data_IF_567059524814
#
_entry.id   IF_567059524814
#
_cell.length_a   1.000
_cell.length_b   1.000
_cell.length_c   1.000
_cell.angle_alpha   90.00
_cell.angle_beta   90.00
_cell.angle_gamma   90.00
#
_symmetry.space_group_name_H-M   'P 1'
#
loop_
_entity.id
_entity.type
_entity.pdbx_description
1 polymer ?
#
# COMPACT_ATOMS: atom_id res chain seq x y z
N UNK A 1 -15.32 -11.08 21.74
CA UNK A 1 -14.87 -10.92 20.45
C UNK A 1 -14.26 -11.73 19.27
N UNK A 2 -14.98 -11.77 18.32
CA UNK A 2 -14.93 -12.80 17.14
C UNK A 2 -13.38 -13.15 16.75
N UNK A 3 -12.92 -13.61 17.40
CA UNK A 3 -11.50 -13.95 16.63
C UNK A 3 -11.39 -15.11 15.27
N UNK A 4 -10.78 -14.66 13.96
CA UNK A 4 -10.56 -15.25 13.27
C UNK A 4 -9.25 -16.08 13.13
N UNK A 5 -9.77 -17.72 13.35
CA UNK A 5 -8.19 -18.39 13.52
C UNK A 5 -7.52 -18.42 12.08
N UNK A 6 -6.24 -18.33 11.51
CA UNK A 6 -5.27 -18.45 10.84
C UNK A 6 -4.45 -19.11 11.08
N UNK A 7 -3.67 -19.82 9.89
CA UNK A 7 -2.58 -20.47 10.00
C UNK A 7 -0.96 -20.06 10.66
N UNK A 8 -1.14 -18.10 10.64
CA UNK A 8 -0.63 -16.87 11.17
C UNK A 8 -0.80 -16.60 12.22
N UNK A 9 -1.84 -16.84 13.09
CA UNK A 9 -2.44 -17.16 14.58
C UNK A 9 -4.15 -15.98 14.88
N UNK A 10 -4.38 -15.62 15.41
CA UNK A 10 -5.63 -14.93 15.36
C UNK A 10 -5.66 -13.44 15.25
N UNK A 11 -6.76 -13.34 14.69
CA UNK A 11 -6.88 -11.93 14.28
C UNK A 11 -8.38 -11.19 14.56
N UNK A 12 -8.20 -10.19 15.15
CA UNK A 12 -9.74 -9.55 15.49
C UNK A 12 -10.52 -9.79 14.13
N UNK A 13 -11.78 -9.70 13.76
CA UNK A 13 -12.67 -9.83 12.90
C UNK A 13 -12.69 -7.72 11.88
N UNK A 14 -12.23 -7.13 13.49
CA UNK A 14 -12.15 -5.58 13.69
C UNK A 14 -11.03 -5.27 11.83
N UNK A 15 -10.00 -6.25 12.38
CA UNK A 15 -8.94 -5.74 11.45
C UNK A 15 -9.12 -6.33 10.16
N UNK A 16 -9.81 -7.21 9.67
CA UNK A 16 -10.36 -7.83 7.91
C UNK A 16 -11.52 -6.40 7.61
N UNK A 17 -12.28 -5.78 8.64
CA UNK A 17 -13.33 -5.24 8.34
C UNK A 17 -12.97 -3.75 7.95
N UNK A 18 -11.50 -3.34 8.70
CA UNK A 18 -10.87 -1.79 8.37
C UNK A 18 -11.03 -1.30 7.32
N UNK A 19 -10.68 -1.82 6.54
CA UNK A 19 -10.85 -1.26 4.93
C UNK A 19 -12.25 -0.24 4.79
N UNK A 20 -13.01 -0.97 4.91
CA UNK A 20 -14.88 -0.94 5.00
C UNK A 20 -15.34 0.36 5.82
N UNK A 21 -14.63 0.32 7.02
CA UNK A 21 -14.92 1.63 7.91
C UNK A 21 -14.28 2.41 7.98
N UNK A 22 -13.01 2.06 6.92
CA UNK A 22 -11.99 3.45 6.40
C UNK A 22 -12.85 4.23 5.87
N UNK A 23 -13.05 3.37 4.00
CA UNK A 23 -13.86 4.05 3.15
C UNK A 23 -14.66 4.47 3.54
N UNK A 24 -15.85 3.54 4.44
CA UNK A 24 -17.06 4.34 4.51
C UNK A 24 -17.23 5.94 5.60
N UNK A 25 -15.98 6.14 6.54
CA UNK A 25 -15.39 7.07 7.29
C UNK A 25 -15.34 8.32 6.11
N UNK A 26 -14.19 7.63 5.11
CA UNK A 26 -13.71 8.56 4.36
C UNK A 26 -14.81 9.81 3.48
N UNK A 27 -15.41 8.44 2.66
CA UNK A 27 -16.58 8.71 1.95
C UNK A 27 -17.62 9.29 2.11
N UNK A 28 -18.44 8.70 3.25
CA UNK A 28 -19.53 8.73 4.27
C UNK A 28 -19.69 9.97 5.20
N UNK A 29 -18.35 10.38 5.23
CA UNK A 29 -18.43 11.32 6.59
C UNK A 29 -17.63 12.19 6.00
N UNK A 30 -16.55 12.57 5.52
CA UNK A 30 -15.60 13.77 4.87
C UNK A 30 -16.16 13.99 3.45
N UNK A 31 -16.66 13.32 2.54
CA UNK A 31 -16.69 13.46 1.43
C UNK A 31 -18.44 14.17 1.00
N UNK A 32 -19.24 13.13 2.12
CA UNK A 32 -21.00 13.27 1.49
C UNK A 32 -21.62 14.25 3.00
N UNK A 33 -21.05 13.94 3.46
CA UNK A 33 -21.59 15.33 4.89
C UNK A 33 -21.45 16.84 4.53
N UNK A 34 -22.23 17.34 4.75
CA UNK A 34 -22.26 19.07 4.47
C UNK A 34 -21.03 19.28 5.60
N UNK A 35 -21.02 18.52 6.65
CA UNK A 35 -19.63 19.06 7.61
C UNK A 35 -18.68 18.11 7.25
N UNK A 36 -18.37 18.00 6.31
CA UNK A 36 -16.99 17.20 6.00
C UNK A 36 -16.75 19.14 5.04
N UNK A 37 -17.57 19.43 4.24
CA UNK A 37 -16.86 20.58 3.58
C UNK A 37 -16.92 21.73 4.38
N UNK A 38 -18.27 21.88 5.67
CA UNK A 38 -17.95 22.93 6.97
C UNK A 38 -16.62 23.07 7.85
N UNK A 39 -16.57 21.24 8.31
CA UNK A 39 -15.80 21.13 9.19
C UNK A 39 -14.35 20.75 8.59
N UNK A 40 -13.81 20.31 7.98
CA UNK A 40 -12.70 19.70 7.51
C UNK A 40 -12.31 20.35 6.79
N UNK A 41 -13.70 20.79 5.63
CA UNK A 41 -13.49 22.22 4.23
C UNK A 41 -13.06 21.25 3.36
N UNK A 42 -13.25 21.38 1.80
CA UNK A 42 -12.14 21.02 0.58
C UNK A 42 -11.16 21.07 0.77
N UNK A 43 -10.80 21.88 1.33
CA UNK A 43 -9.16 22.44 1.22
C UNK A 43 -8.52 20.88 2.34
N UNK A 44 -9.10 20.77 3.43
CA UNK A 44 -8.27 19.85 4.19
C UNK A 44 -8.42 18.14 3.79
N UNK A 45 -9.70 18.15 3.03
CA UNK A 45 -9.16 16.71 2.56
C UNK A 45 -8.15 16.99 1.19
N UNK A 46 -8.53 17.99 0.29
CA UNK A 46 -7.96 17.83 -0.39
C UNK A 46 -6.01 18.18 0.49
N UNK A 47 -5.93 18.66 0.86
CA UNK A 47 -4.74 18.78 1.66
C UNK A 47 -4.20 16.88 2.02
N UNK A 48 -5.08 15.90 2.57
CA UNK A 48 -4.90 14.57 2.82
C UNK A 48 -4.10 13.98 1.67
N UNK A 49 -4.92 14.48 0.76
CA UNK A 49 -4.46 13.89 -0.80
C UNK A 49 -3.40 13.94 -1.58
N UNK A 50 -2.99 15.81 -0.95
CA UNK A 50 -1.95 16.13 -2.05
C UNK A 50 -0.96 15.12 -1.92
N UNK A 51 0.28 15.33 -2.84
CA UNK A 51 1.21 15.00 -3.21
C UNK A 51 2.31 15.49 -2.10
N UNK A 52 3.33 15.26 -1.30
CA UNK A 52 3.65 15.42 -0.01
C UNK A 52 2.74 15.56 1.26
N UNK A 53 1.48 14.64 0.86
CA UNK A 53 0.76 15.06 1.97
C UNK A 53 0.68 14.04 3.26
N UNK A 54 0.01 14.34 4.78
CA UNK A 54 0.25 13.27 5.48
C UNK A 54 0.21 11.58 5.19
N UNK A 55 -0.94 11.32 3.92
CA UNK A 55 -0.93 10.02 3.85
C UNK A 55 0.21 9.12 3.04
N UNK A 56 0.44 10.25 2.27
CA UNK A 56 2.28 9.42 1.60
C UNK A 56 3.44 9.45 2.74
N UNK A 57 3.43 10.54 3.86
CA UNK A 57 4.47 10.44 4.90
C UNK A 57 3.79 8.66 5.79
N UNK A 58 2.82 8.52 5.86
CA UNK A 58 2.50 7.42 6.69
C UNK A 58 2.73 6.26 5.59
N UNK A 59 2.18 6.43 4.53
CA UNK A 59 2.41 5.58 3.85
C UNK A 59 4.51 4.80 3.62
N UNK A 60 4.90 5.91 3.31
CA UNK A 60 6.56 5.91 3.81
C UNK A 60 6.83 5.34 5.16
N UNK A 61 6.45 5.57 6.02
CA UNK A 61 6.53 5.31 7.56
C UNK A 61 6.33 3.65 7.66
N UNK A 62 5.00 3.41 6.80
CA UNK A 62 4.79 2.03 7.14
C UNK A 62 5.54 1.20 6.23
N UNK A 63 5.82 1.54 4.78
CA UNK A 63 6.63 0.72 4.18
C UNK A 63 8.29 0.59 5.00
N UNK A 64 8.88 1.85 5.20
CA UNK A 64 9.97 1.84 5.65
C UNK A 64 10.08 0.50 6.77
N UNK A 65 9.20 0.97 8.16
CA UNK A 65 9.09 -0.36 8.88
C UNK A 65 8.73 -1.43 8.35
N UNK A 66 7.65 -1.98 7.52
CA UNK A 66 7.57 -3.40 6.97
C UNK A 66 9.49 -3.98 6.42
N UNK A 67 10.04 -2.96 5.93
CA UNK A 67 11.21 -3.29 5.06
C UNK A 67 12.33 -3.56 6.96
N UNK A 68 12.48 -3.12 7.60
CA UNK A 68 12.72 -3.44 8.59
C UNK A 68 12.18 -4.72 9.02
N UNK A 69 10.76 -5.09 9.30
CA UNK A 69 10.49 -6.32 9.94
C UNK A 69 10.55 -7.22 9.17
N UNK A 70 10.88 -6.93 7.78
CA UNK A 70 11.46 -7.96 6.82
C UNK A 70 12.84 -8.30 6.92
N UNK A 71 13.60 -7.47 7.37
CA UNK A 71 14.95 -7.73 7.63
C UNK A 71 14.95 -8.91 8.85
N UNK A 72 14.09 -8.72 10.06
CA UNK A 72 14.07 -8.95 11.22
C UNK A 72 13.25 -10.79 10.53
N UNK A 73 12.38 -10.84 9.90
CA UNK A 73 11.76 -12.01 9.86
C UNK A 73 12.92 -13.20 8.88
N UNK A 74 13.56 -12.78 7.42
CA UNK A 74 14.49 -12.83 6.74
C UNK A 74 15.48 -13.83 7.88
N UNK A 75 16.02 -13.04 9.09
CA UNK A 75 16.75 -13.39 10.04
C UNK A 75 16.50 -14.62 10.36
N UNK A 76 15.41 -15.30 10.66
CA UNK A 76 14.62 -16.14 11.30
C UNK A 76 14.27 -16.97 10.62
N UNK A 77 14.37 -17.05 9.02
CA UNK A 77 14.09 -18.09 8.71
C UNK A 77 15.18 -19.27 8.50
N UNK A 78 15.36 -20.59 9.57
CA UNK A 78 16.02 -21.51 9.13
C UNK A 78 16.85 -21.34 7.67
N UNK A 79 15.34 -22.08 6.69
CA UNK A 79 15.19 -22.73 5.02
C UNK A 79 16.08 -21.68 4.56
N UNK A 80 17.53 -20.64 4.19
CA UNK A 80 17.40 -19.67 3.46
C UNK A 80 17.14 -20.06 1.81
N UNK A 81 17.28 -20.94 1.34
CA UNK A 81 16.96 -21.79 0.05
C UNK A 81 15.49 -21.75 -0.49
N UNK A 82 15.01 -21.91 0.49
CA UNK A 82 12.95 -22.14 0.04
C UNK A 82 12.46 -21.28 -0.53
N UNK A 83 11.75 -21.47 -1.36
CA UNK A 83 10.98 -20.30 -2.31
C UNK A 83 10.16 -19.59 -1.17
N UNK A 84 9.47 -19.57 -0.05
CA UNK A 84 8.94 -19.36 1.06
C UNK A 84 9.95 -17.93 1.18
N UNK A 85 11.19 -18.10 1.62
CA UNK A 85 12.57 -17.19 2.13
C UNK A 85 12.76 -16.05 0.73
N UNK A 86 12.91 -16.94 -0.33
CA UNK A 86 12.98 -15.71 -1.75
C UNK A 86 11.96 -14.31 -2.11
N UNK A 87 10.39 -14.77 -1.55
CA UNK A 87 9.40 -14.27 -1.68
C UNK A 87 9.60 -13.01 -0.61
N UNK A 88 9.74 -13.78 0.60
CA UNK A 88 10.14 -12.45 1.72
C UNK A 88 11.18 -11.77 1.50
N UNK A 89 12.69 -12.20 1.02
CA UNK A 89 14.02 -11.65 0.42
C UNK A 89 12.93 -10.23 -0.48
N UNK A 90 11.93 -10.76 -1.57
CA UNK A 90 11.49 -9.51 -2.36
C UNK A 90 10.73 -8.50 -2.02
N UNK A 91 9.59 -9.02 -1.10
CA UNK A 91 9.00 -8.15 -0.45
C UNK A 91 9.79 -7.13 -0.19
N UNK A 92 10.93 -7.36 0.86
CA UNK A 92 11.32 -6.72 1.81
C UNK A 92 12.12 -5.71 0.83
N UNK A 93 12.53 -5.68 -0.20
CA UNK A 93 13.75 -5.79 -0.93
C UNK A 93 12.21 -4.13 -1.72
N UNK A 94 11.39 -4.78 -2.34
CA UNK A 94 10.27 -4.21 -2.55
C UNK A 94 9.78 -3.02 -1.72
N UNK A 95 9.32 -3.25 -0.71
CA UNK A 95 9.39 -2.36 0.62
C UNK A 95 9.89 -1.04 0.95
N UNK A 96 11.42 -1.46 0.71
CA UNK A 96 12.46 -0.86 1.20
C UNK A 96 12.55 0.55 -0.44
N UNK A 97 12.25 -0.14 -1.35
CA UNK A 97 11.84 0.84 -2.74
C UNK A 97 11.00 1.57 -3.04
N UNK A 98 9.88 1.18 -2.50
CA UNK A 98 8.88 1.57 -2.32
C UNK A 98 8.59 2.90 -1.18
N UNK A 99 9.29 2.75 0.04
CA UNK A 99 9.33 3.53 0.92
C UNK A 99 10.73 4.91 0.33
N UNK A 100 11.87 4.04 -0.72
CA UNK A 100 12.88 5.21 -0.85
C UNK A 100 11.51 6.24 -2.09
N UNK A 101 10.70 5.78 -3.22
CA UNK A 101 10.28 6.27 -3.85
C UNK A 101 9.18 7.20 -3.14
N UNK A 102 8.69 7.28 -2.45
CA UNK A 102 7.81 8.24 -1.43
C UNK A 102 8.02 9.32 -0.87
N UNK A 103 9.36 9.54 -0.85
CA UNK A 103 10.45 10.44 -0.16
C UNK A 103 11.49 11.09 -1.26
N UNK A 104 11.16 10.48 -2.52
CA UNK A 104 11.82 11.04 -3.56
C UNK A 104 13.45 10.50 -3.69
N UNK A 105 13.66 9.53 -2.99
CA UNK A 105 15.07 8.96 -3.02
C UNK A 105 15.85 9.77 -1.80
N UNK A 106 14.51 10.75 -1.04
CA UNK A 106 15.46 11.91 0.04
C UNK A 106 15.46 12.60 -0.30
N UNK A 107 15.11 13.24 -1.51
CA UNK A 107 14.96 14.74 -1.88
C UNK A 107 13.83 15.13 -1.26
N UNK A 108 12.97 15.00 -0.96
CA UNK A 108 12.58 15.91 0.33
C UNK A 108 12.54 16.52 1.38
N UNK A 109 13.45 15.16 2.03
CA UNK A 109 14.65 15.33 3.92
C UNK A 109 15.58 16.56 3.25
N UNK A 110 16.64 16.51 1.93
CA UNK A 110 17.91 16.91 1.79
C UNK A 110 18.21 18.04 0.87
N UNK A 111 17.10 17.90 0.03
CA UNK A 111 16.72 18.96 -1.31
C UNK A 111 17.93 18.46 -2.50
N UNK A 112 18.27 17.42 -2.30
CA UNK A 112 19.36 17.05 -3.14
C UNK A 112 18.87 16.06 -4.32
N UNK A 113 18.63 16.48 -5.76
CA UNK A 113 17.76 15.63 -6.54
C UNK A 113 18.83 15.22 -7.59
N UNK A 114 18.63 14.75 -8.75
CA UNK A 114 19.42 13.77 -9.65
C UNK A 114 18.58 14.68 -10.92
N UNK A 115 19.60 15.47 -11.30
CA UNK A 115 19.04 16.27 -12.35
C UNK A 115 18.64 15.71 -13.79
N UNK A 116 19.41 14.50 -14.07
CA UNK A 116 19.16 12.89 -15.05
C UNK A 116 17.75 12.73 -14.69
N UNK A 117 17.25 12.24 -13.80
CA UNK A 117 16.32 12.05 -13.42
C UNK A 117 14.82 13.10 -13.37
N UNK A 118 14.90 13.39 -12.56
CA UNK A 118 13.96 14.99 -12.30
C UNK A 118 13.93 15.59 -13.95
N UNK A 119 15.07 15.47 -14.76
CA UNK A 119 14.63 16.28 -16.07
C UNK A 119 13.69 15.89 -17.19
N UNK A 120 13.25 13.76 -16.64
CA UNK A 120 12.27 13.48 -17.56
C UNK A 120 11.18 12.81 -17.21
N UNK A 121 11.17 13.20 -15.21
CA UNK A 121 10.33 12.85 -14.58
C UNK A 121 9.23 13.89 -14.69
N UNK A 122 7.89 13.71 -14.84
CA UNK A 122 6.34 13.74 -15.05
C UNK A 122 6.14 15.33 -13.54
N UNK A 123 6.99 15.07 -13.15
CA UNK A 123 6.64 15.59 -11.84
C UNK A 123 8.07 16.46 -11.18
N UNK A 124 9.03 16.34 -12.18
CA UNK A 124 10.44 16.30 -12.11
C UNK A 124 10.77 16.52 -10.76
N UNK A 125 10.94 15.62 -10.31
CA UNK A 125 11.24 14.74 -8.95
C UNK A 125 12.25 13.72 -9.46
N UNK A 126 13.16 13.18 -7.87
CA UNK A 126 14.09 12.18 -8.32
C UNK A 126 12.87 11.24 -7.87
N UNK A 127 12.37 10.19 -8.68
CA UNK A 127 11.57 9.15 -8.49
C UNK A 127 11.59 8.32 -9.81
N UNK A 128 10.94 7.04 -9.85
CA UNK A 128 11.06 6.17 -10.85
C UNK A 128 9.51 5.91 -11.53
N UNK A 129 8.93 5.74 -10.15
CA UNK A 129 7.36 5.82 -10.85
C UNK A 129 6.95 7.07 -11.79
N UNK A 130 7.34 8.27 -11.56
CA UNK A 130 7.11 9.30 -11.84
C UNK A 130 7.88 9.34 -13.96
N UNK A 131 8.68 8.20 -13.98
CA UNK A 131 9.07 8.38 -14.97
C UNK A 131 7.58 7.55 -16.17
N UNK A 132 7.82 8.68 -17.47
CA UNK A 132 6.79 8.94 -18.70
C UNK A 132 6.06 7.32 -18.54
N UNK A 133 6.84 6.33 -19.14
CA UNK A 133 6.47 5.27 -19.60
C UNK A 133 5.69 4.15 -18.08
N UNK A 134 6.58 4.17 -16.82
CA UNK A 134 5.92 3.64 -15.70
C UNK A 134 4.80 4.35 -15.05
N UNK A 135 4.47 6.01 -14.86
CA UNK A 135 2.93 6.47 -14.57
C UNK A 135 2.03 6.03 -15.66
N UNK A 136 2.37 6.14 -17.32
CA UNK A 136 1.11 6.40 -17.97
C UNK A 136 0.95 4.87 -18.17
N UNK A 137 1.54 3.69 -18.11
CA UNK A 137 1.33 2.23 -18.72
C UNK A 137 1.84 1.25 -17.64
N UNK A 138 2.68 1.49 -16.61
CA UNK A 138 2.88 0.38 -16.10
C UNK A 138 2.05 -0.04 -14.31
N UNK A 139 1.93 1.62 -14.25
CA UNK A 139 2.06 1.38 -12.49
C UNK A 139 0.66 0.79 -12.23
N UNK A 140 -0.75 1.49 -12.36
CA UNK A 140 -1.90 1.14 -12.30
C UNK A 140 -2.38 -0.51 -13.23
N UNK A 141 -1.80 -1.18 -14.05
CA UNK A 141 -2.20 -2.37 -14.23
C UNK A 141 -1.41 -3.24 -13.48
N UNK A 142 -0.16 -2.99 -13.17
CA UNK A 142 0.81 -4.08 -12.06
C UNK A 142 0.12 -3.88 -10.79
N UNK A 143 0.03 -2.71 -10.08
CA UNK A 143 -0.73 -2.64 -8.96
C UNK A 143 -1.83 -3.55 -8.99
N UNK A 144 -3.01 -3.11 -9.86
CA UNK A 144 -4.38 -4.19 -10.02
C UNK A 144 -3.51 -5.40 -9.89
N UNK A 145 -2.98 -5.88 -10.64
CA UNK A 145 -2.47 -7.34 -10.67
C UNK A 145 -2.08 -8.01 -9.32
N UNK A 146 -1.19 -7.21 -8.70
CA UNK A 146 -0.86 -7.08 -7.60
C UNK A 146 -1.57 -7.46 -6.60
N UNK A 147 -2.68 -6.35 -6.48
CA UNK A 147 -3.84 -6.71 -5.63
C UNK A 147 -4.83 -7.92 -5.41
N UNK A 148 -5.27 -7.95 -6.99
CA UNK A 148 -6.08 -9.28 -7.20
C UNK A 148 -4.66 -10.73 -6.43
N UNK A 149 -3.69 -10.39 -6.79
CA UNK A 149 -2.82 -11.62 -6.16
C UNK A 149 -2.97 -11.88 -4.84
N UNK A 150 -2.53 -10.74 -4.44
CA UNK A 150 -1.89 -10.83 -2.84
C UNK A 150 -3.43 -10.58 -1.92
N UNK A 151 -4.94 -10.71 -2.76
CA UNK A 151 -5.85 -10.15 -1.64
C UNK A 151 -6.95 -11.82 -2.11
N UNK A 152 -6.75 -12.02 -3.51
CA UNK A 152 -7.69 -13.36 -3.95
C UNK A 152 -7.00 -14.68 -4.20
N UNK A 153 -5.48 -14.14 -4.91
CA UNK A 153 -5.10 -16.08 -5.49
C UNK A 153 -4.12 -16.58 -4.46
N UNK A 154 -3.02 -15.48 -3.81
CA UNK A 154 -1.92 -16.11 -3.04
C UNK A 154 -1.94 -17.35 -1.86
N UNK A 155 -3.28 -16.48 -0.97
CA UNK A 155 -3.35 -17.22 0.28
C UNK A 155 -4.65 -18.92 -0.58
N UNK A 156 -5.53 -18.56 -1.64
CA UNK A 156 -5.77 -19.31 -1.79
C UNK A 156 -5.33 -20.59 -2.13
N UNK A 157 -4.21 -20.70 -3.25
CA UNK A 157 -3.42 -21.87 -3.73
C UNK A 157 -2.41 -21.96 -3.22
N UNK A 158 -1.42 -20.83 -2.10
CA UNK A 158 -0.20 -21.25 -1.46
C UNK A 158 -0.89 -20.82 0.28
N UNK A 159 -1.36 -21.74 0.63
CA UNK A 159 -1.90 -21.20 2.20
C UNK A 159 -0.73 -21.50 3.18
N UNK A 160 0.43 -22.27 2.86
CA UNK A 160 1.72 -22.83 3.46
C UNK A 160 2.50 -21.78 3.43
N UNK A 161 2.59 -21.09 2.09
CA UNK A 161 3.67 -19.55 2.43
C UNK A 161 3.27 -18.24 2.96
N UNK A 162 3.88 -18.04 4.13
CA UNK A 162 3.88 -16.93 5.18
C UNK A 162 4.58 -15.42 4.44
N UNK A 163 5.04 -15.92 3.49
CA UNK A 163 5.59 -14.53 2.81
C UNK A 163 4.26 -14.11 2.00
N UNK A 164 2.42 -14.93 1.83
CA UNK A 164 1.32 -14.35 0.95
C UNK A 164 0.29 -13.90 1.98
N UNK A 165 0.21 -12.92 2.16
CA UNK A 165 -0.60 -12.14 3.13
C UNK A 165 -1.98 -13.39 3.42
N UNK A 166 -2.77 -13.48 4.42
CA UNK A 166 -3.70 -14.00 4.57
C UNK A 166 -5.02 -13.47 4.06
N UNK A 167 -6.08 -14.69 3.83
CA UNK A 167 -7.59 -14.22 3.56
C UNK A 167 -7.92 -13.16 4.58
N UNK A 168 -7.53 -12.78 5.59
CA UNK A 168 -8.01 -11.84 6.80
C UNK A 168 -7.72 -10.10 6.10
N UNK A 169 -6.51 -9.74 5.51
CA UNK A 169 -5.91 -8.92 4.92
C UNK A 169 -6.33 -8.68 3.21
N UNK A 170 -7.19 -9.45 2.77
CA UNK A 170 -8.06 -9.63 1.49
C UNK A 170 -8.66 -8.28 1.13
N UNK A 171 -9.63 -7.79 1.84
CA UNK A 171 -9.92 -6.52 1.82
C UNK A 171 -9.20 -5.31 1.51
N UNK A 172 -7.95 -4.77 2.25
CA UNK A 172 -7.14 -4.12 2.10
C UNK A 172 -6.55 -4.19 0.58
N UNK A 173 -6.54 -5.45 -0.22
CA UNK A 173 -5.85 -5.42 -1.18
C UNK A 173 -7.12 -5.19 -2.42
N UNK A 174 -8.12 -6.02 -2.25
CA UNK A 174 -9.33 -6.57 -3.50
C UNK A 174 -9.80 -4.80 -3.49
N UNK A 175 -10.45 -3.68 -2.24
CA UNK A 175 -10.69 -2.59 -2.63
C UNK A 175 -9.75 -1.29 -3.59
N UNK A 176 -8.76 -1.81 -3.14
CA UNK A 176 -7.58 -1.05 -4.02
C UNK A 176 -7.82 -1.87 -5.37
N UNK A 177 -7.75 -2.70 -5.69
CA UNK A 177 -7.83 -3.86 -6.90
C UNK A 177 -8.96 -3.14 -7.89
N UNK A 178 -10.44 -2.91 -7.14
CA UNK A 178 -11.33 -2.64 -7.62
C UNK A 178 -11.15 -0.87 -7.61
N UNK A 179 -10.92 0.14 -7.31
CA UNK A 179 -10.35 1.45 -7.33
C UNK A 179 -9.41 1.27 -8.92
N UNK A 180 -8.49 1.00 -8.82
CA UNK A 180 -7.55 0.95 -9.63
C UNK A 180 -8.57 0.31 -11.43
N UNK A 181 -9.04 -0.86 -11.17
CA UNK A 181 -10.05 -1.52 -12.13
C UNK A 181 -11.08 -0.02 -12.59
N UNK A 182 -11.68 0.85 -11.65
CA UNK A 182 -12.48 1.20 -12.16
C UNK A 182 -12.12 2.89 -12.58
N UNK A 183 -10.78 3.19 -11.95
CA UNK A 183 -10.02 4.56 -12.49
C UNK A 183 -9.49 3.86 -13.72
N UNK A 184 -9.16 2.70 -14.23
CA UNK A 184 -8.65 2.28 -15.78
C UNK A 184 -9.37 2.31 -16.85
N UNK A 185 -10.96 1.50 -16.59
CA UNK A 185 -11.56 0.96 -17.19
C UNK A 185 -12.93 2.31 -17.64
N UNK A 186 -13.20 3.34 -16.57
CA UNK A 186 -13.81 4.13 -17.00
C UNK A 186 -13.32 5.25 -17.36
N UNK A 187 -13.96 6.69 -17.77
CA UNK A 187 -13.80 7.66 -17.90
C UNK A 187 -13.24 8.79 -16.32
N UNK A 188 -13.14 7.99 -15.23
CA UNK A 188 -12.66 8.66 -14.30
C UNK A 188 -11.41 9.35 -14.35
N UNK A 189 -10.67 8.55 -14.98
CA UNK A 189 -9.40 9.03 -14.93
C UNK A 189 -9.12 10.58 -15.46
N UNK A 190 -10.16 11.22 -16.35
CA UNK A 190 -10.35 12.44 -16.70
C UNK A 190 -10.80 13.17 -15.46
N UNK A 191 -11.37 13.15 -14.79
CA UNK A 191 -11.67 13.34 -13.26
C UNK A 191 -10.88 13.83 -11.92
N UNK A 192 -10.64 15.44 -12.45
CA UNK A 192 -8.85 15.38 -11.34
C UNK A 192 -9.65 15.12 -10.24
N UNK A 193 -10.35 14.85 -9.41
CA UNK A 193 -10.44 15.18 -7.28
C UNK A 193 -10.78 13.67 -7.46
N UNK A 194 -11.15 12.62 -8.42
CA UNK A 194 -10.51 10.90 -8.43
C UNK A 194 -9.98 10.42 -8.52
N UNK A 195 -8.80 10.82 -9.30
CA UNK A 195 -7.30 10.63 -9.31
C UNK A 195 -6.68 11.12 -8.22
N UNK A 196 -7.04 12.25 -7.62
CA UNK A 196 -6.16 12.62 -6.00
C UNK A 196 -6.64 11.57 -5.30
N UNK A 197 -7.81 10.57 -5.02
CA UNK A 197 -8.17 9.52 -4.58
C UNK A 197 -7.07 8.22 -4.19
N UNK A 198 -6.44 8.43 -5.37
CA UNK A 198 -5.46 7.39 -5.69
C UNK A 198 -4.97 6.84 -4.00
N UNK A 199 -4.11 8.36 -3.10
CA UNK A 199 -3.61 7.93 -2.34
C UNK A 199 -4.15 7.37 -0.86
N UNK A 200 -5.91 7.45 -1.06
CA UNK A 200 -6.42 7.05 0.01
C UNK A 200 -6.74 5.64 -0.01
N UNK A 201 -6.26 4.80 -1.41
CA UNK A 201 -6.54 3.20 -1.46
C UNK A 201 -4.77 2.94 -1.52
N UNK A 202 -4.12 3.39 -2.01
CA UNK A 202 -2.86 3.44 -1.69
C UNK A 202 -2.20 3.54 0.06
N UNK A 203 -3.12 4.00 0.61
CA UNK A 203 -2.87 3.43 2.24
C UNK A 203 -3.45 2.32 2.20
N UNK A 204 -4.75 2.13 1.92
CA UNK A 204 -4.64 1.30 2.34
C UNK A 204 -3.63 -0.29 2.02
N UNK A 205 -3.30 0.30 0.49
CA UNK A 205 -1.79 -1.17 0.16
C UNK A 205 -1.15 -1.13 1.38
N UNK A 206 -0.88 0.04 1.42
CA UNK A 206 0.49 -0.09 2.26
C UNK A 206 0.22 -0.33 4.00
N UNK A 207 -0.60 -0.20 4.25
CA UNK A 207 -1.38 -0.80 5.91
C UNK A 207 -1.31 -2.11 5.37
N UNK A 208 -2.39 -2.93 4.59
CA UNK A 208 -1.99 -4.21 4.66
C UNK A 208 -0.82 -5.10 4.36
N UNK A 209 0.09 -4.63 3.60
CA UNK A 209 1.60 -4.67 3.73
C UNK A 209 1.62 -4.96 5.13
N UNK A 210 1.78 -3.46 5.72
CA UNK A 210 2.11 -3.54 7.34
C UNK A 210 1.71 -4.41 8.13
N UNK A 211 0.78 -4.60 7.99
CA UNK A 211 0.11 -5.34 9.10
C UNK A 211 0.49 -7.26 8.54
N UNK A 212 0.33 -7.26 7.30
CA UNK A 212 1.15 -8.80 6.57
C UNK A 212 2.37 -8.87 7.32
N UNK A 213 3.60 -7.72 7.61
CA UNK A 213 4.97 -8.12 7.98
C UNK A 213 4.80 -8.15 9.43
N UNK A 214 3.77 -7.33 10.10
CA UNK A 214 3.38 -7.25 11.39
C UNK A 214 3.01 -8.23 12.44
N UNK A 215 2.30 -8.92 11.21
CA UNK A 215 1.65 -10.51 12.41
C UNK A 215 2.76 -11.42 12.15
N UNK A 216 3.61 -11.52 10.74
CA UNK A 216 4.42 -12.68 10.65
C UNK A 216 5.59 -12.25 11.83
N UNK A 217 6.43 -11.07 11.78
CA UNK A 217 7.32 -10.58 12.92
C UNK A 217 6.90 -11.79 14.63
N UNK A 218 5.62 -11.58 14.91
CA UNK A 218 5.22 -12.33 16.23
C UNK A 218 5.46 -13.39 15.90
N UNK A 219 5.23 -14.12 15.24
CA UNK A 219 5.36 -15.76 15.18
C UNK A 219 6.73 -16.21 15.87
N UNK A 220 6.23 -16.55 16.72
CA UNK A 220 7.40 -17.51 17.63
C UNK A 220 8.15 -19.09 16.43
N UNK A 221 9.01 -19.10 15.89
CA UNK A 221 9.74 -20.07 15.21
C UNK A 221 9.73 -21.41 16.31
N UNK A 222 8.57 -22.23 16.15
CA UNK A 222 8.36 -23.87 16.50
C UNK A 222 9.03 -24.60 15.90
#
# INVERSE_FOLDING_TARGET
MNEIKTPWGSISSKVSLFPLYYLIFIYGFIYILPFGEIVVGSTWFDLLKKEDGPLEWLQFSQYFISSIFGFFILFKIKKKKSLNSIIWLGLTIFCFFIAAEEISWGERITGFNLDSISEISIQGETNFHNLPFFHNYLLDPALQIICIFLGWIGWRKWPYLTSLPSKKLSLFFLLVALFFAYYDLSWASTVSHIRNDQEIFEFLFSTGIFLHFWDNLKIKNN
#
